data_IF_603153872046
#
_entry.id   IF_603153872046
#
_cell.length_a   1.000
_cell.length_b   1.000
_cell.length_c   1.000
_cell.angle_alpha   90.00
_cell.angle_beta   90.00
_cell.angle_gamma   90.00
#
_symmetry.space_group_name_H-M   'P 1'
#
loop_
_entity.id
_entity.type
_entity.pdbx_description
1 polymer ?
#
# COMPACT_ATOMS: atom_id res chain seq x y z
N UNK A 1 3.76 -16.92 5.49
CA UNK A 1 3.19 -16.44 6.40
C UNK A 1 1.94 -15.35 5.70
N UNK A 2 2.90 -14.60 4.41
CA UNK A 2 1.85 -13.71 3.67
C UNK A 2 1.43 -14.02 2.76
N UNK A 3 0.15 -13.17 2.04
CA UNK A 3 -0.58 -13.42 1.12
C UNK A 3 -0.47 -13.27 -0.38
N UNK A 4 0.49 -12.30 -0.10
CA UNK A 4 1.25 -11.37 -1.27
C UNK A 4 2.23 -12.57 -2.13
N UNK A 5 2.24 -12.92 -3.56
CA UNK A 5 3.10 -13.96 -4.09
C UNK A 5 4.31 -13.39 -4.36
N UNK A 6 4.21 -12.38 -4.35
CA UNK A 6 5.98 -11.44 -4.18
C UNK A 6 6.76 -11.56 -3.36
N UNK A 7 6.13 -11.17 -1.89
CA UNK A 7 6.29 -11.54 -0.93
C UNK A 7 7.02 -12.31 -0.14
N UNK A 8 6.04 -13.63 -0.96
CA UNK A 8 6.62 -15.18 -0.57
C UNK A 8 7.85 -15.79 -0.96
N UNK A 9 7.44 -15.21 -2.41
CA UNK A 9 9.23 -15.28 -3.38
C UNK A 9 10.06 -14.83 -2.97
N UNK A 10 10.18 -13.19 -2.22
CA UNK A 10 11.16 -12.49 -1.91
C UNK A 10 11.75 -13.46 -0.88
N UNK A 11 10.67 -14.02 0.37
CA UNK A 11 10.34 -14.20 1.61
C UNK A 11 11.45 -16.06 1.46
N UNK A 12 11.35 -16.72 0.36
CA UNK A 12 11.54 -17.83 0.40
C UNK A 12 12.96 -18.06 0.19
N UNK A 13 13.36 -16.46 -1.48
CA UNK A 13 14.73 -17.22 -1.45
C UNK A 13 15.63 -16.27 -0.86
N UNK A 14 15.09 -14.73 -0.18
CA UNK A 14 15.87 -14.62 1.65
C UNK A 14 16.07 -15.68 2.68
N UNK A 15 15.16 -16.82 2.63
CA UNK A 15 15.48 -17.64 3.58
C UNK A 15 16.16 -18.91 3.49
N UNK A 16 16.36 -19.15 2.16
CA UNK A 16 17.11 -19.83 1.50
C UNK A 16 18.63 -19.41 1.78
N UNK A 17 18.85 -17.99 0.80
CA UNK A 17 19.99 -17.48 0.80
C UNK A 17 20.76 -17.37 2.18
N UNK A 18 19.76 -17.18 3.29
CA UNK A 18 20.70 -17.14 5.15
C UNK A 18 21.22 -18.10 5.42
N UNK A 19 19.82 -19.51 5.15
CA UNK A 19 20.67 -20.95 5.38
C UNK A 19 21.92 -21.07 4.46
N UNK A 20 22.16 -20.91 3.26
CA UNK A 20 23.54 -21.22 2.70
C UNK A 20 24.55 -20.13 3.24
N UNK A 21 24.64 -18.69 3.58
CA UNK A 21 25.41 -17.93 3.87
C UNK A 21 25.97 -18.80 5.89
N UNK A 22 24.42 -19.16 6.23
CA UNK A 22 24.93 -20.10 7.69
C UNK A 22 25.54 -21.35 7.91
N UNK A 23 25.23 -21.88 6.33
CA UNK A 23 26.11 -23.46 6.23
C UNK A 23 27.42 -23.02 5.87
N UNK A 24 27.61 -21.83 4.87
CA UNK A 24 28.90 -21.66 4.33
C UNK A 24 29.76 -20.84 6.05
N UNK A 25 29.42 -20.56 6.42
CA UNK A 25 30.08 -19.41 7.99
C UNK A 25 30.34 -20.59 8.37
N UNK A 26 29.31 -21.30 8.87
CA UNK A 26 29.87 -22.92 9.84
C UNK A 26 31.05 -23.27 9.62
N UNK A 27 31.12 -23.82 7.79
CA UNK A 27 32.29 -24.79 7.66
C UNK A 27 33.62 -23.94 7.55
N UNK A 28 33.48 -22.17 6.70
CA UNK A 28 34.27 -21.40 6.21
C UNK A 28 35.23 -20.73 6.87
N UNK A 29 34.63 -20.33 8.04
CA UNK A 29 34.91 -19.45 9.33
C UNK A 29 36.41 -20.45 10.57
N UNK A 30 35.56 -21.76 11.01
CA UNK A 30 36.16 -22.37 11.19
C UNK A 30 37.59 -23.03 10.30
N UNK A 31 37.57 -23.53 9.17
CA UNK A 31 38.32 -23.86 8.34
C UNK A 31 39.93 -22.62 8.09
N UNK A 32 38.82 -21.37 8.16
CA UNK A 32 39.71 -20.20 7.54
C UNK A 32 40.99 -19.76 8.88
N UNK A 33 39.83 -20.13 10.62
CA UNK A 33 40.23 -19.48 11.58
C UNK A 33 41.51 -20.60 12.16
N UNK A 34 41.74 -21.75 11.54
CA UNK A 34 42.12 -23.23 12.06
C UNK A 34 44.18 -22.67 11.11
N UNK A 35 43.71 -22.00 10.22
CA UNK A 35 45.25 -21.33 9.37
C UNK A 35 45.75 -20.73 9.75
N UNK A 36 45.04 -19.62 11.05
CA UNK A 36 45.40 -18.77 10.93
C UNK A 36 45.92 -18.54 12.04
N UNK A 37 47.62 -17.97 12.86
CA UNK A 37 47.76 -17.94 13.71
C UNK A 37 47.14 -16.68 15.01
N UNK A 38 47.30 -17.79 16.13
CA UNK A 38 46.63 -16.95 17.05
C UNK A 38 46.80 -15.26 16.94
N UNK A 39 45.99 -14.55 17.78
CA UNK A 39 45.71 -13.16 17.34
C UNK A 39 46.20 -12.54 18.19
N UNK A 40 47.40 -11.60 17.70
CA UNK A 40 48.55 -11.10 18.79
C UNK A 40 47.88 -9.83 19.63
N UNK A 41 48.66 -9.75 20.56
CA UNK A 41 48.17 -8.57 21.91
C UNK A 41 47.86 -7.29 20.77
N UNK A 42 48.28 -6.44 20.10
CA UNK A 42 47.60 -5.44 19.32
C UNK A 42 46.89 -5.74 18.80
N UNK A 43 45.91 -6.65 18.12
CA UNK A 43 44.75 -7.55 17.80
C UNK A 43 43.61 -6.96 18.74
N UNK A 44 44.39 -7.88 19.88
CA UNK A 44 42.73 -7.64 21.04
C UNK A 44 43.11 -6.73 21.58
N UNK A 45 43.65 -5.53 21.74
CA UNK A 45 44.27 -4.50 22.57
C UNK A 45 42.54 -3.62 22.64
N UNK A 46 41.64 -3.87 21.81
CA UNK A 46 40.35 -3.17 21.76
C UNK A 46 39.51 -4.09 22.32
N UNK A 47 39.95 -4.83 22.81
CA UNK A 47 38.88 -5.69 24.30
C UNK A 47 39.57 -4.88 25.64
N UNK A 48 40.23 -4.32 25.67
CA UNK A 48 41.18 -3.67 26.94
C UNK A 48 41.05 -1.90 26.54
N UNK A 49 40.29 -1.63 25.86
CA UNK A 49 39.67 -0.09 25.68
C UNK A 49 39.16 0.12 26.90
N UNK A 50 39.90 1.24 27.69
CA UNK A 50 39.37 1.95 29.12
C UNK A 50 37.80 2.78 28.90
N UNK A 51 38.26 3.37 27.63
CA UNK A 51 37.05 4.35 26.78
C UNK A 51 35.54 3.55 26.79
N UNK A 52 35.96 2.31 26.68
CA UNK A 52 34.42 1.40 25.61
C UNK A 52 33.89 1.31 27.33
N UNK A 53 35.06 0.04 28.10
CA UNK A 53 34.41 -0.13 29.16
C UNK A 53 34.19 0.17 30.29
N UNK A 54 34.82 1.45 30.45
CA UNK A 54 34.22 2.63 31.42
C UNK A 54 32.81 3.63 31.11
N UNK A 55 32.47 3.28 29.52
CA UNK A 55 31.18 3.81 29.57
C UNK A 55 30.14 2.52 29.87
N UNK A 56 30.85 1.27 29.66
CA UNK A 56 29.75 -0.01 29.68
C UNK A 56 29.74 0.13 31.34
N UNK A 57 30.69 0.17 32.28
CA UNK A 57 30.29 0.28 33.40
C UNK A 57 29.90 1.30 34.19
N UNK A 58 29.95 2.17 33.63
CA UNK A 58 28.68 3.68 34.05
C UNK A 58 27.18 3.03 33.51
N UNK A 59 27.39 2.93 32.65
CA UNK A 59 25.54 2.28 32.19
C UNK A 59 25.20 1.07 33.22
N UNK A 60 25.57 0.12 33.15
CA UNK A 60 26.13 -0.84 33.96
C UNK A 60 25.05 -0.05 35.44
N UNK A 61 26.29 0.55 36.19
CA UNK A 61 26.25 1.24 37.53
C UNK A 61 24.93 1.82 37.74
N UNK A 62 24.38 3.00 36.48
CA UNK A 62 23.47 3.45 36.75
C UNK A 62 22.62 3.19 36.11
N UNK A 63 22.01 1.76 35.34
CA UNK A 63 20.72 0.93 35.85
C UNK A 63 20.52 -0.19 37.15
N UNK A 64 22.00 -0.21 37.23
CA UNK A 64 21.49 -0.87 38.74
C UNK A 64 21.39 -0.22 39.57
N UNK A 65 21.81 1.01 39.94
CA UNK A 65 21.30 1.77 40.92
C UNK A 65 20.46 2.91 41.08
N UNK A 66 19.48 2.77 39.73
CA UNK A 66 18.74 3.75 39.75
C UNK A 66 17.68 2.99 38.66
N UNK A 67 17.47 1.95 39.06
CA UNK A 67 16.24 0.72 38.38
C UNK A 67 14.90 1.70 38.49
N UNK A 68 14.34 2.19 39.52
CA UNK A 68 12.97 2.87 39.62
C UNK A 68 13.32 3.83 38.25
N UNK A 69 14.13 5.33 37.73
CA UNK A 69 14.44 5.76 36.75
C UNK A 69 13.96 4.95 35.82
N UNK A 70 14.63 3.92 35.15
CA UNK A 70 14.55 3.61 34.32
C UNK A 70 13.09 2.90 33.84
N UNK A 71 12.50 1.98 35.15
CA UNK A 71 11.36 1.97 34.32
C UNK A 71 10.24 3.17 34.27
N UNK A 72 10.57 4.09 35.42
CA UNK A 72 9.71 5.12 35.17
C UNK A 72 9.88 5.96 33.32
N UNK A 73 11.18 6.34 33.18
CA UNK A 73 11.61 6.80 31.70
C UNK A 73 10.99 5.48 30.72
N UNK A 74 11.05 4.65 31.26
CA UNK A 74 10.78 3.50 29.83
C UNK A 74 8.91 3.50 29.96
N UNK A 75 8.34 4.08 31.15
CA UNK A 75 6.82 3.64 31.33
C UNK A 75 6.16 5.05 30.75
N UNK A 76 7.29 6.39 30.78
CA UNK A 76 6.76 7.73 30.50
C UNK A 76 6.96 7.53 28.84
N UNK A 77 7.94 7.26 27.80
CA UNK A 77 8.14 6.87 26.77
C UNK A 77 7.45 5.63 26.36
N UNK A 78 6.66 4.88 26.68
CA UNK A 78 5.73 3.86 26.27
C UNK A 78 4.58 4.57 25.90
N UNK A 79 3.67 5.51 27.08
CA UNK A 79 2.85 6.46 27.22
C UNK A 79 2.93 7.61 25.80
N UNK A 80 4.22 8.37 25.90
CA UNK A 80 4.57 9.13 24.31
C UNK A 80 4.08 8.31 23.42
N UNK A 81 4.78 7.08 23.49
CA UNK A 81 4.89 6.83 21.92
C UNK A 81 2.89 6.19 21.82
N UNK A 82 2.64 5.33 22.49
CA UNK A 82 1.03 5.49 22.35
C UNK A 82 0.00 6.23 21.98
N UNK A 83 1.03 7.33 22.50
CA UNK A 83 -0.33 8.87 22.08
C UNK A 83 0.34 8.97 20.42
N UNK A 84 1.63 8.71 20.66
CA UNK A 84 1.86 9.07 18.77
C UNK A 84 1.52 7.78 17.81
N UNK A 85 0.93 6.59 18.24
CA UNK A 85 0.63 5.69 17.53
C UNK A 85 -0.89 6.27 16.96
N UNK A 86 -1.51 6.32 17.78
CA UNK A 86 -3.04 6.95 17.48
C UNK A 86 -3.02 8.16 16.28
N UNK A 87 -1.94 8.92 16.47
CA UNK A 87 -1.76 9.85 15.23
C UNK A 87 -0.98 9.21 14.13
N UNK A 88 -0.72 7.82 13.91
CA UNK A 88 0.17 7.47 12.50
C UNK A 88 -0.91 6.79 11.36
N UNK A 89 -1.10 7.37 10.50
CA UNK A 89 -1.72 7.54 9.41
C UNK A 89 -0.82 6.25 8.57
N UNK A 90 -2.07 5.67 7.75
CA UNK A 90 -1.82 4.76 6.99
C UNK A 90 -2.07 5.25 5.67
N UNK A 91 -1.10 6.35 4.98
CA UNK A 91 -1.36 6.60 3.66
C UNK A 91 0.07 6.25 2.76
N UNK A 92 -0.13 5.96 1.43
CA UNK A 92 0.57 5.70 0.20
C UNK A 92 -0.35 6.49 -0.96
N UNK A 93 1.01 7.21 -1.43
CA UNK A 93 0.67 7.76 -2.88
C UNK A 93 1.27 7.06 -3.94
N UNK A 94 1.23 7.30 -5.40
CA UNK A 94 1.19 6.15 -5.98
C UNK A 94 3.31 6.51 -6.42
N UNK A 95 3.36 7.73 -6.34
CA UNK A 95 5.47 8.13 -6.45
C UNK A 95 6.14 8.68 -5.49
N UNK A 96 5.52 7.91 -3.80
CA UNK A 96 6.00 8.09 -2.72
C UNK A 96 7.36 7.79 -1.94
N UNK A 97 7.54 6.60 -3.15
CA UNK A 97 8.81 5.81 -2.81
C UNK A 97 10.00 6.43 -3.60
N UNK A 98 9.80 7.68 -4.66
CA UNK A 98 10.58 7.61 -5.61
C UNK A 98 11.33 9.39 -5.25
N UNK A 99 12.82 9.28 -5.32
CA UNK A 99 13.30 10.55 -5.14
C UNK A 99 12.37 11.72 -5.58
N UNK A 100 12.17 13.02 -5.15
CA UNK A 100 11.77 13.92 -5.39
C UNK A 100 12.21 14.85 -6.48
N UNK A 101 14.08 14.14 -6.99
CA UNK A 101 14.57 14.87 -8.15
C UNK A 101 14.20 13.93 -9.28
N UNK A 102 13.59 12.84 -8.97
CA UNK A 102 13.87 11.77 -10.45
C UNK A 102 12.82 12.69 -11.34
N UNK A 103 13.14 12.14 -12.41
CA UNK A 103 12.41 12.66 -13.79
C UNK A 103 10.94 12.02 -13.50
N UNK A 104 10.72 11.07 -13.71
CA UNK A 104 9.54 10.35 -13.62
C UNK A 104 8.39 11.05 -12.21
N UNK A 105 9.07 11.71 -10.84
CA UNK A 105 8.49 12.38 -10.01
C UNK A 105 8.12 13.50 -10.70
N UNK A 106 8.81 14.07 -11.01
CA UNK A 106 8.59 15.85 -11.33
C UNK A 106 7.96 15.92 -12.40
N UNK A 107 7.81 14.81 -13.75
CA UNK A 107 7.22 15.03 -14.89
C UNK A 107 5.73 14.34 -14.14
N UNK A 108 5.48 13.40 -13.78
CA UNK A 108 3.98 13.00 -12.77
C UNK A 108 3.41 14.31 -12.13
N UNK A 109 4.21 15.02 -11.72
CA UNK A 109 3.76 16.51 -10.52
C UNK A 109 3.68 16.98 -11.73
N UNK A 110 4.31 17.69 -12.51
CA UNK A 110 3.69 18.12 -14.40
C UNK A 110 2.52 18.12 -14.63
N UNK A 111 2.36 16.66 -14.61
CA UNK A 111 0.84 16.25 -15.46
C UNK A 111 -0.14 16.27 -14.35
N UNK A 112 -0.28 15.72 -13.60
CA UNK A 112 -1.23 16.33 -12.26
C UNK A 112 -1.32 17.52 -11.95
N UNK A 113 -0.91 18.48 -11.86
CA UNK A 113 -0.29 20.07 -12.17
C UNK A 113 -1.60 20.35 -13.09
N UNK A 114 -1.19 19.99 -14.42
CA UNK A 114 -1.57 20.71 -15.95
C UNK A 114 -3.13 20.09 -16.20
N UNK A 115 -2.82 18.70 -16.20
CA UNK A 115 -4.01 17.73 -16.23
C UNK A 115 -5.34 17.33 -15.40
N UNK A 116 -4.97 17.63 -14.27
CA UNK A 116 -6.21 17.79 -13.22
C UNK A 116 -6.01 16.33 -12.88
N UNK A 117 -5.13 15.32 -12.92
CA UNK A 117 -4.52 13.89 -12.40
C UNK A 117 -3.99 13.09 -13.33
N UNK A 118 -3.73 11.94 -12.94
CA UNK A 118 -3.15 11.27 -13.57
C UNK A 118 -3.57 9.64 -13.34
N UNK A 119 -4.29 9.42 -12.09
CA UNK A 119 -4.80 8.17 -11.82
C UNK A 119 -6.20 8.22 -12.80
N UNK A 120 -6.36 7.24 -13.76
CA UNK A 120 -7.77 6.46 -14.18
C UNK A 120 -8.31 5.43 -13.39
N UNK A 121 -9.90 6.32 -12.98
CA UNK A 121 -11.27 5.52 -12.45
C UNK A 121 -11.72 5.32 -13.33
N UNK A 122 -12.05 3.70 -13.31
CA UNK A 122 -13.26 3.59 -14.83
C UNK A 122 -14.40 3.40 -13.94
N UNK A 123 -15.74 3.09 -14.09
CA UNK A 123 -17.20 3.08 -13.77
C UNK A 123 -17.99 2.42 -14.84
N UNK A 124 -18.12 1.15 -14.42
CA UNK A 124 -18.70 0.25 -15.39
C UNK A 124 -19.95 0.26 -15.38
N UNK A 125 -21.06 0.36 -15.70
CA UNK A 125 -22.41 -0.06 -15.62
C UNK A 125 -22.92 -0.81 -16.71
N UNK A 126 -23.05 -2.04 -16.02
CA UNK A 126 -23.89 -3.49 -16.40
C UNK A 126 -25.57 -3.01 -16.18
N UNK A 127 -26.24 -3.35 -17.40
CA UNK A 127 -27.43 -3.31 -17.48
C UNK A 127 -28.20 -4.81 -17.13
N UNK A 128 -27.20 -6.00 -17.20
CA UNK A 128 -27.71 -7.04 -16.51
C UNK A 128 -28.50 -8.19 -17.54
N UNK A 129 -28.75 -7.00 -18.76
CA UNK A 129 -29.38 -7.63 -20.16
C UNK A 129 -28.40 -7.18 -21.39
N UNK A 130 -28.52 -8.49 -21.91
CA UNK A 130 -27.55 -7.95 -23.17
C UNK A 130 -28.31 -7.24 -24.28
N UNK A 131 -27.77 -6.47 -24.95
CA UNK A 131 -28.42 -5.09 -26.04
C UNK A 131 -29.35 -4.25 -24.89
N UNK A 132 -29.29 -4.47 -23.48
CA UNK A 132 -29.39 -3.23 -22.68
C UNK A 132 -29.63 -1.65 -22.62
N UNK A 133 -28.15 -1.51 -23.85
CA UNK A 133 -28.10 -0.48 -24.32
C UNK A 133 -28.06 -0.02 -25.86
N UNK A 134 -29.39 -0.80 -26.05
CA UNK A 134 -29.59 -0.89 -27.52
C UNK A 134 -31.50 -0.02 -27.82
N UNK A 135 -31.61 0.93 -28.91
CA UNK A 135 -32.71 1.69 -28.74
C UNK A 135 -33.42 2.43 -27.73
N UNK A 136 -34.28 2.76 -27.56
CA UNK A 136 -35.19 3.92 -26.66
C UNK A 136 -34.60 3.65 -25.29
N UNK A 137 -34.51 2.65 -24.92
CA UNK A 137 -33.77 1.92 -23.23
C UNK A 137 -32.64 2.50 -22.89
N UNK A 138 -31.83 2.51 -23.82
CA UNK A 138 -30.30 3.23 -24.11
C UNK A 138 -29.95 4.78 -23.61
N UNK A 139 -31.45 5.78 -23.81
CA UNK A 139 -31.73 7.03 -23.59
C UNK A 139 -31.54 6.94 -22.33
N UNK A 140 -32.56 6.14 -21.56
CA UNK A 140 -32.83 6.26 -20.01
C UNK A 140 -31.31 6.12 -19.06
N UNK A 141 -30.47 4.93 -19.73
CA UNK A 141 -29.08 4.83 -19.18
C UNK A 141 -28.40 5.82 -19.38
N UNK A 142 -28.47 6.72 -20.53
CA UNK A 142 -27.22 7.65 -20.40
C UNK A 142 -27.91 8.63 -19.98
N UNK A 143 -28.90 8.75 -19.49
CA UNK A 143 -29.60 10.18 -18.82
C UNK A 143 -28.87 10.44 -17.43
N UNK A 144 -29.18 8.97 -16.84
CA UNK A 144 -28.49 8.62 -15.87
C UNK A 144 -26.84 8.14 -15.99
N UNK A 145 -26.21 8.03 -16.77
CA UNK A 145 -24.84 7.72 -17.05
C UNK A 145 -24.46 9.47 -16.92
N UNK A 146 -25.16 10.29 -17.59
CA UNK A 146 -24.89 11.99 -17.76
C UNK A 146 -24.80 12.18 -16.51
N UNK A 147 -26.08 12.30 -15.31
CA UNK A 147 -25.85 12.85 -14.42
C UNK A 147 -25.06 12.12 -13.28
N UNK A 148 -24.66 10.85 -13.52
CA UNK A 148 -23.59 10.20 -12.64
C UNK A 148 -22.24 11.11 -13.03
N UNK A 149 -21.98 11.12 -14.72
CA UNK A 149 -20.56 12.17 -15.01
C UNK A 149 -20.77 13.32 -14.43
N UNK A 150 -21.77 13.93 -14.41
CA UNK A 150 -22.05 15.46 -14.03
C UNK A 150 -21.52 15.81 -12.42
N UNK A 151 -21.95 14.55 -11.61
CA UNK A 151 -21.63 14.41 -10.17
C UNK A 151 -19.68 14.55 -10.10
N UNK A 152 -19.56 13.77 -10.58
CA UNK A 152 -17.77 13.04 -10.48
C UNK A 152 -17.21 14.46 -10.99
N UNK A 153 -17.60 15.07 -12.01
CA UNK A 153 -17.15 16.51 -12.94
C UNK A 153 -17.24 17.74 -11.60
N UNK A 154 -17.92 17.67 -10.70
CA UNK A 154 -18.31 18.27 -9.32
C UNK A 154 -17.21 18.25 -8.73
N UNK A 155 -16.52 17.41 -8.28
CA UNK A 155 -15.89 16.81 -7.14
C UNK A 155 -14.55 17.47 -7.84
N UNK A 156 -13.77 18.20 -6.71
CA UNK A 156 -12.36 18.80 -6.77
C UNK A 156 -11.04 18.44 -7.24
N UNK A 157 -11.00 16.94 -7.04
CA UNK A 157 -10.29 16.05 -7.37
C UNK A 157 -10.15 15.39 -8.83
N UNK A 158 -11.37 15.35 -8.97
CA UNK A 158 -11.52 14.60 -10.37
C UNK A 158 -11.53 15.94 -11.73
N UNK A 159 -10.90 14.86 -13.11
CA UNK A 159 -11.66 15.81 -14.34
C UNK A 159 -12.68 15.29 -14.30
N UNK A 160 -13.13 15.84 -15.94
CA UNK A 160 -14.30 15.88 -16.61
C UNK A 160 -14.10 14.32 -16.99
N UNK A 161 -15.36 13.65 -16.62
CA UNK A 161 -15.29 12.21 -17.16
C UNK A 161 -15.52 12.32 -18.62
N UNK A 162 -14.84 11.28 -19.48
CA UNK A 162 -15.15 10.43 -20.80
C UNK A 162 -16.36 9.71 -20.59
N UNK A 163 -17.40 9.81 -21.16
CA UNK A 163 -18.58 8.30 -21.78
C UNK A 163 -18.98 8.22 -22.94
N UNK A 164 -19.53 7.19 -23.21
CA UNK A 164 -20.73 7.58 -24.45
C UNK A 164 -21.75 8.71 -24.54
N UNK A 165 -21.98 9.28 -23.14
CA UNK A 165 -23.14 10.73 -22.72
C UNK A 165 -22.51 11.61 -23.30
N UNK A 166 -20.92 11.72 -22.80
CA UNK A 166 -20.43 13.12 -23.21
C UNK A 166 -20.31 13.05 -25.25
N UNK A 167 -19.17 11.88 -25.36
CA UNK A 167 -18.96 11.40 -26.85
C UNK A 167 -20.69 11.98 -27.78
N UNK A 168 -21.77 11.44 -27.25
CA UNK A 168 -23.17 11.84 -28.48
C UNK A 168 -23.48 13.05 -28.21
N UNK A 169 -23.67 14.15 -26.48
CA UNK A 169 -23.28 15.25 -26.54
C UNK A 169 -22.67 16.09 -27.74
N UNK A 170 -21.39 15.66 -27.92
CA UNK A 170 -20.53 16.49 -28.57
C UNK A 170 -20.55 15.65 -30.10
N UNK A 171 -21.11 15.10 -30.56
CA UNK A 171 -21.36 14.32 -31.89
C UNK A 171 -22.76 15.41 -32.10
N UNK A 172 -23.83 15.89 -31.46
CA UNK A 172 -24.59 16.20 -31.33
C UNK A 172 -24.49 17.96 -31.46
N UNK A 173 -23.45 18.22 -30.93
CA UNK A 173 -23.32 19.77 -30.95
C UNK A 173 -22.33 19.93 -32.31
N UNK A 174 -21.67 18.97 -33.36
CA UNK A 174 -20.78 18.96 -34.09
C UNK A 174 -22.08 19.03 -35.66
N UNK A 175 -22.93 18.30 -35.41
CA UNK A 175 -24.15 18.21 -36.02
C UNK A 175 -24.88 19.05 -36.60
N UNK A 176 -24.94 20.05 -35.77
CA UNK A 176 -25.37 21.61 -35.32
C UNK A 176 -23.76 22.69 -36.02
N UNK A 177 -23.57 22.06 -36.38
CA UNK A 177 -22.04 23.64 -36.84
C UNK A 177 -21.64 24.33 -35.65
N UNK A 178 -21.50 23.19 -34.53
CA UNK A 178 -20.38 23.57 -33.13
C UNK A 178 -21.28 24.48 -32.37
N UNK A 179 -22.61 24.69 -32.31
CA UNK A 179 -23.32 25.32 -31.67
C UNK A 179 -23.49 24.79 -30.24
N UNK A 180 -22.85 25.59 -29.01
CA UNK A 180 -22.98 24.93 -27.96
C UNK A 180 -24.26 25.03 -27.32
N UNK A 181 -25.51 25.07 -27.42
CA UNK A 181 -26.59 24.95 -27.26
C UNK A 181 -27.20 24.15 -27.32
N UNK A 182 -26.63 23.15 -28.51
CA UNK A 182 -26.50 21.75 -28.70
C UNK A 182 -25.77 20.60 -28.21
N UNK A 183 -24.97 21.50 -26.96
CA UNK A 183 -24.38 20.19 -26.50
C UNK A 183 -25.05 19.64 -25.00
N UNK A 184 -25.85 18.99 -25.91
CA UNK A 184 -27.03 18.21 -24.98
C UNK A 184 -27.20 16.91 -25.23
N UNK A 185 -28.11 15.87 -24.15
CA UNK A 185 -27.88 14.76 -25.22
C UNK A 185 -29.01 14.44 -26.03
N UNK A 186 -28.49 13.75 -26.91
CA UNK A 186 -30.19 13.42 -28.08
C UNK A 186 -31.08 12.92 -27.57
N UNK A 187 -32.59 13.59 -27.59
CA UNK A 187 -34.01 12.79 -27.48
C UNK A 187 -34.25 11.88 -28.52
N UNK A 188 -35.93 11.34 -27.90
CA UNK A 188 -36.07 10.37 -28.87
C UNK A 188 -36.10 10.76 -30.38
N UNK A 189 -36.27 11.98 -30.41
CA UNK A 189 -36.24 12.62 -31.69
C UNK A 189 -35.39 12.54 -32.88
N UNK A 190 -33.91 12.36 -31.99
CA UNK A 190 -32.59 12.25 -32.66
C UNK A 190 -32.05 10.70 -32.92
N UNK A 191 -32.77 9.86 -32.82
CA UNK A 191 -33.09 8.45 -32.77
C UNK A 191 -32.12 7.90 -33.94
N UNK A 192 -32.41 8.44 -34.98
CA UNK A 192 -31.95 8.33 -36.66
C UNK A 192 -30.22 8.64 -36.34
N UNK A 193 -30.04 9.75 -35.44
CA UNK A 193 -28.58 10.19 -35.65
C UNK A 193 -27.86 9.34 -35.05
N UNK A 194 -28.35 8.82 -33.64
CA UNK A 194 -27.37 8.00 -32.53
C UNK A 194 -27.51 6.93 -32.83
N UNK A 195 -28.38 6.29 -33.61
CA UNK A 195 -28.51 4.99 -34.55
C UNK A 195 -27.19 4.56 -35.40
N UNK A 196 -26.62 5.81 -36.31
CA UNK A 196 -25.88 6.11 -37.28
C UNK A 196 -24.87 5.80 -36.18
N UNK A 197 -24.23 6.79 -35.34
CA UNK A 197 -22.99 6.50 -34.46
C UNK A 197 -22.62 5.25 -33.54
N UNK A 198 -23.96 4.79 -32.99
CA UNK A 198 -23.39 3.80 -32.45
C UNK A 198 -23.83 2.39 -32.95
N UNK A 199 -23.56 2.36 -34.52
CA UNK A 199 -23.44 0.98 -35.14
C UNK A 199 -21.83 1.06 -35.47
N UNK A 200 -21.63 -0.34 -35.32
CA UNK A 200 -20.16 -0.77 -35.79
C UNK A 200 -20.17 -0.28 -36.92
N UNK A 201 -18.91 0.16 -37.04
CA UNK A 201 -18.67 0.65 -39.20
C UNK A 201 -18.07 0.00 -39.26
N UNK A 202 -18.85 -1.10 -40.00
CA UNK A 202 -17.94 -2.18 -40.81
C UNK A 202 -16.96 -1.30 -42.26
N UNK A 203 -15.58 -1.89 -41.60
CA UNK A 203 -14.49 -1.55 -42.33
C UNK A 203 -14.74 -0.99 -43.97
N UNK A 204 -14.95 0.44 -44.17
CA UNK A 204 -14.36 0.88 -45.19
C UNK A 204 -13.16 1.70 -45.53
N UNK A 205 -12.83 0.48 -46.29
CA UNK A 205 -11.16 1.43 -46.86
C UNK A 205 -11.10 2.56 -47.00
N UNK A 206 -12.24 3.30 -47.31
CA UNK A 206 -11.88 5.04 -47.42
C UNK A 206 -12.04 5.64 -46.55
N UNK A 207 -10.80 6.28 -45.97
CA UNK A 207 -10.52 6.95 -44.40
C UNK A 207 -11.40 7.87 -44.71
N UNK A 208 -12.72 7.64 -44.06
CA UNK A 208 -13.87 9.18 -43.89
C UNK A 208 -13.64 9.04 -42.26
N UNK A 209 -13.27 10.59 -41.54
CA UNK A 209 -13.29 11.08 -40.10
C UNK A 209 -14.82 10.54 -39.58
N UNK A 210 -15.76 9.92 -40.41
CA UNK A 210 -16.97 9.24 -39.36
C UNK A 210 -16.96 8.05 -38.94
N UNK A 211 -15.82 7.29 -39.15
CA UNK A 211 -15.51 6.24 -38.82
C UNK A 211 -14.34 6.28 -37.60
N UNK A 212 -14.20 7.13 -37.21
CA UNK A 212 -13.18 7.06 -36.02
C UNK A 212 -14.08 7.78 -34.59
N UNK A 213 -14.84 8.49 -34.80
CA UNK A 213 -15.88 9.30 -33.65
C UNK A 213 -16.87 7.75 -33.26
N UNK A 214 -17.11 6.96 -34.38
CA UNK A 214 -17.58 5.98 -34.32
C UNK A 214 -17.32 4.67 -33.63
N UNK A 215 -15.90 4.55 -33.37
CA UNK A 215 -14.98 2.91 -32.72
C UNK A 215 -14.47 3.66 -31.81
N UNK A 216 -14.22 5.54 -31.48
CA UNK A 216 -14.26 6.41 -30.21
C UNK A 216 -15.34 5.69 -29.21
N UNK A 217 -16.97 5.93 -29.71
CA UNK A 217 -18.04 5.63 -28.74
C UNK A 217 -18.02 4.59 -28.54
N UNK A 218 -17.64 3.38 -29.24
CA UNK A 218 -17.67 2.38 -29.22
C UNK A 218 -16.97 1.49 -27.97
N UNK A 219 -16.15 2.45 -28.06
CA UNK A 219 -15.11 1.94 -27.21
C UNK A 219 -15.29 2.01 -25.83
N UNK A 220 -16.00 2.89 -25.51
CA UNK A 220 -17.26 3.14 -24.01
C UNK A 220 -18.48 1.68 -24.03
N UNK A 221 -18.57 1.31 -24.55
CA UNK A 221 -19.35 0.24 -25.16
C UNK A 221 -19.03 -1.52 -25.07
N UNK A 222 -19.38 -2.28 -24.26
CA UNK A 222 -18.74 -3.58 -24.89
C UNK A 222 -19.69 -4.42 -25.75
N UNK A 223 -19.30 -5.04 -26.65
CA UNK A 223 -19.73 -5.89 -27.99
C UNK A 223 -20.74 -6.56 -27.68
N UNK A 224 -21.32 -6.80 -26.77
CA UNK A 224 -22.98 -7.21 -26.22
C UNK A 224 -23.90 -5.96 -25.60
N UNK A 225 -23.38 -5.02 -25.98
CA UNK A 225 -24.41 -3.71 -26.10
C UNK A 225 -25.09 -4.12 -24.73
N UNK A 226 -24.67 -4.44 -23.10
CA UNK A 226 -24.89 -4.89 -22.11
C UNK A 226 -24.30 -3.67 -21.01
N UNK A 227 -22.48 -3.47 -21.16
CA UNK A 227 -22.10 -2.35 -19.86
C UNK A 227 -21.78 -1.52 -20.64
N UNK A 228 -21.89 0.16 -19.94
CA UNK A 228 -20.73 0.87 -20.64
C UNK A 228 -19.86 1.72 -19.53
N UNK A 229 -18.98 2.11 -19.83
CA UNK A 229 -17.95 2.68 -18.78
C UNK A 229 -17.76 4.37 -18.77
N UNK A 230 -17.63 4.68 -17.89
CA UNK A 230 -17.38 6.09 -17.58
C UNK A 230 -15.70 6.12 -16.96
N UNK A 231 -15.01 6.72 -18.15
CA UNK A 231 -13.28 7.03 -17.63
C UNK A 231 -13.07 8.31 -17.47
N UNK A 232 -12.30 8.87 -16.21
CA UNK A 232 -11.82 9.67 -15.45
C UNK A 232 -10.40 9.23 -14.60
N UNK A 233 -9.77 10.68 -15.20
CA UNK A 233 -8.70 10.69 -14.10
C UNK A 233 -9.32 11.85 -12.97
N UNK A 234 -8.38 11.27 -12.11
CA UNK A 234 -8.05 11.97 -10.75
C UNK A 234 -6.82 12.13 -10.39
N UNK A 235 -6.82 13.41 -9.51
CA UNK A 235 -5.55 13.54 -8.78
C UNK A 235 -4.86 12.65 -7.35
N UNK A 236 -4.52 12.04 -7.32
CA UNK A 236 -3.03 11.19 -6.66
C UNK A 236 -3.87 11.77 -4.98
N UNK A 237 -4.54 11.33 -4.58
CA UNK A 237 -5.72 11.73 -3.07
C UNK A 237 -5.21 10.85 -1.82
N UNK A 238 -4.44 9.87 -2.49
CA UNK A 238 -3.75 8.53 -1.38
C UNK A 238 -4.33 8.07 -0.57
N UNK A 239 -4.30 7.17 -0.51
CA UNK A 239 -5.32 5.31 -0.02
C UNK A 239 -6.15 6.13 1.33
N UNK A 240 -6.07 7.17 2.22
CA UNK A 240 -6.94 8.00 2.67
C UNK A 240 -7.95 8.48 2.84
N UNK A 241 -7.67 9.25 1.66
CA UNK A 241 -9.13 10.31 1.06
C UNK A 241 -9.62 9.46 -0.07
N UNK A 242 -8.77 8.32 -0.89
CA UNK A 242 -9.65 7.67 -1.61
C UNK A 242 -10.79 6.90 -1.91
N UNK A 243 -10.72 6.15 -0.37
CA UNK A 243 -11.98 5.10 0.03
C UNK A 243 -13.21 6.22 0.24
N UNK A 244 -13.17 7.65 0.78
CA UNK A 244 -14.09 8.16 1.20
C UNK A 244 -14.76 8.86 -0.27
N UNK A 245 -14.30 9.28 -1.44
CA UNK A 245 -14.24 9.87 -2.36
C UNK A 245 -15.12 8.75 -2.95
N UNK A 246 -14.34 7.65 -3.47
CA UNK A 246 -15.39 6.42 -3.94
C UNK A 246 -16.38 5.96 -3.24
N UNK A 247 -16.47 5.99 -1.99
CA UNK A 247 -17.99 6.28 -1.17
C UNK A 247 -18.91 6.97 -1.69
N UNK A 248 -18.81 8.35 -2.17
CA UNK A 248 -19.16 9.09 -2.31
C UNK A 248 -20.06 9.04 -3.73
N UNK A 249 -18.98 8.70 -4.45
CA UNK A 249 -19.63 7.99 -5.93
C UNK A 249 -20.40 6.81 -5.98
N UNK A 250 -20.07 5.52 -5.03
CA UNK A 250 -20.95 4.48 -4.96
C UNK A 250 -22.34 4.80 -4.65
N UNK A 251 -22.38 5.80 -3.53
CA UNK A 251 -23.48 5.86 -3.04
C UNK A 251 -24.48 6.77 -4.22
N UNK A 252 -23.78 7.88 -4.66
CA UNK A 252 -24.40 8.52 -6.28
C UNK A 252 -24.77 7.66 -7.11
N UNK A 253 -24.63 6.60 -7.12
CA UNK A 253 -24.64 5.61 -8.66
C UNK A 253 -25.66 4.71 -8.10
N UNK A 254 -25.46 3.96 -6.78
CA UNK A 254 -26.86 3.33 -5.96
C UNK A 254 -27.91 4.53 -5.80
N UNK A 255 -28.19 5.62 -5.96
CA UNK A 255 -29.15 6.25 -5.99
C UNK A 255 -29.70 6.91 -7.53
N UNK A 256 -29.00 6.57 -8.15
CA UNK A 256 -29.84 6.56 -9.64
C UNK A 256 -29.56 5.58 -10.48
N UNK A 257 -28.89 4.37 -10.16
CA UNK A 257 -28.90 3.12 -10.80
C UNK A 257 -29.21 2.09 -9.91
N UNK A 258 -30.79 1.44 -9.65
CA UNK A 258 -31.86 0.21 -9.22
C UNK A 258 -30.65 -0.61 -9.28
N UNK A 259 -30.25 -1.31 -8.16
CA UNK A 259 -28.98 -2.20 -7.67
C UNK A 259 -29.79 -3.42 -8.20
N UNK A 260 -30.95 -3.56 -8.35
CA UNK A 260 -31.68 -4.81 -8.58
C UNK A 260 -31.48 -5.04 -9.81
N UNK A 261 -31.61 -4.22 -11.09
CA UNK A 261 -31.38 -3.88 -12.34
C UNK A 261 -30.26 -3.97 -13.30
N UNK A 262 -29.24 -2.79 -12.33
CA UNK A 262 -28.09 -2.55 -12.97
C UNK A 262 -27.06 -3.18 -11.78
N UNK A 263 -25.86 -3.51 -12.27
CA UNK A 263 -24.36 -3.55 -11.29
C UNK A 263 -23.33 -2.34 -12.19
N UNK A 264 -23.58 -1.48 -10.63
CA UNK A 264 -22.32 -0.74 -11.41
C UNK A 264 -20.76 -0.78 -10.05
N UNK A 265 -19.95 -0.52 -10.92
CA UNK A 265 -18.48 -1.45 -10.51
C UNK A 265 -17.50 -0.38 -10.76
N UNK A 266 -16.85 0.13 -9.72
CA UNK A 266 -15.69 0.90 -9.47
C UNK A 266 -14.51 -0.02 -9.96
N UNK A 267 -13.65 0.52 -10.86
CA UNK A 267 -12.94 -0.69 -10.93
C UNK A 267 -11.66 0.41 -12.01
N UNK A 268 -10.47 -0.04 -12.52
CA UNK A 268 -9.00 0.47 -12.62
C UNK A 268 -7.80 0.95 -11.70
N UNK A 269 -6.75 1.57 -12.33
CA UNK A 269 -5.64 1.41 -11.78
C UNK A 269 -5.70 2.16 -10.34
N UNK A 270 -6.56 3.25 -10.29
CA UNK A 270 -6.65 4.16 -9.03
C UNK A 270 -7.39 2.90 -7.93
N UNK A 271 -8.15 1.88 -7.85
CA UNK A 271 -8.77 1.03 -7.36
C UNK A 271 -7.88 -0.12 -7.07
N UNK A 272 -7.17 -0.22 -8.13
CA UNK A 272 -6.28 -1.50 -8.05
C UNK A 272 -4.86 -1.25 -6.91
N UNK A 273 -4.25 0.79 -7.24
CA UNK A 273 -3.62 0.69 -6.14
C UNK A 273 -3.68 0.72 -4.82
N UNK A 274 -5.14 1.53 -4.41
CA UNK A 274 -6.00 1.43 -3.19
C UNK A 274 -6.18 -0.16 -2.47
N UNK A 275 -6.53 -0.99 -3.44
CA UNK A 275 -6.59 -2.50 -2.34
C UNK A 275 -5.46 -3.09 -2.48
N UNK A 276 -4.48 -3.20 -3.57
CA UNK A 276 -2.96 -3.65 -3.37
C UNK A 276 -2.30 -2.75 -2.30
N UNK A 277 -2.80 -1.34 -2.21
CA UNK A 277 -1.52 -1.13 -1.20
C UNK A 277 -2.17 -1.47 0.73
N UNK A 278 -3.10 -1.94 0.30
CA UNK A 278 -4.29 -2.25 1.90
C UNK A 278 -3.31 -3.87 1.76
N UNK A 279 -3.68 -4.58 0.69
CA UNK A 279 -3.47 -6.05 0.49
C UNK A 279 -1.88 -6.45 1.68
N UNK A 280 -1.29 -5.47 0.87
CA UNK A 280 0.50 -5.71 1.40
C UNK A 280 -0.15 -5.03 2.93
N UNK A 281 -0.43 -3.75 2.71
CA UNK A 281 -0.02 -3.38 4.69
C UNK A 281 -0.62 -4.59 5.41
N UNK A 282 -1.76 -5.03 5.27
CA UNK A 282 -2.55 -5.87 5.93
C UNK A 282 -1.78 -7.11 6.16
N UNK A 283 -1.11 -7.61 4.97
CA UNK A 283 -0.31 -8.57 5.24
C UNK A 283 0.75 -8.84 5.85
N UNK A 284 1.75 -7.61 5.69
CA UNK A 284 2.53 -7.37 6.24
C UNK A 284 2.44 -7.19 7.85
N UNK A 285 1.41 -7.01 8.22
CA UNK A 285 1.21 -6.74 9.94
C UNK A 285 0.40 -8.38 10.69
N UNK A 286 0.39 -8.97 9.53
CA UNK A 286 -0.53 -10.37 9.49
C UNK A 286 1.12 -11.24 9.86
N UNK A 287 2.16 -10.90 8.36
CA UNK A 287 3.10 -11.49 8.87
C UNK A 287 3.72 -11.12 10.30
N UNK A 288 3.92 -9.72 11.03
CA UNK A 288 4.87 -9.85 12.35
C UNK A 288 4.27 -10.16 13.10
N UNK A 289 2.72 -10.85 12.91
CA UNK A 289 2.07 -10.88 14.14
C UNK A 289 2.54 -12.50 14.37
N UNK A 290 2.51 -13.60 13.13
CA UNK A 290 2.75 -14.38 13.17
C UNK A 290 3.94 -14.94 13.28
N UNK A 291 5.13 -14.34 13.16
CA UNK A 291 6.63 -14.36 13.14
C UNK A 291 6.71 -14.01 14.48
N UNK A 292 6.30 -13.00 15.14
CA UNK A 292 6.34 -12.42 16.41
C UNK A 292 5.84 -14.20 17.51
N UNK A 293 4.80 -14.65 17.14
CA UNK A 293 4.41 -15.89 17.79
C UNK A 293 5.27 -17.27 17.48
N UNK A 294 5.76 -17.39 16.27
CA UNK A 294 6.76 -18.82 15.58
C UNK A 294 8.00 -18.08 17.04
N UNK A 295 8.72 -16.99 16.64
CA UNK A 295 9.80 -16.58 17.76
C UNK A 295 9.03 -16.83 19.53
N UNK A 296 8.45 -17.02 19.73
CA UNK A 296 7.68 -17.18 21.05
C UNK A 296 7.74 -18.30 21.38
N UNK A 297 7.07 -18.81 20.19
CA UNK A 297 7.60 -20.75 20.31
C UNK A 297 8.82 -21.26 20.61
N UNK A 298 9.78 -20.50 19.09
CA UNK A 298 11.03 -21.10 19.48
C UNK A 298 12.22 -20.94 20.83
N UNK A 299 11.93 -19.90 21.64
CA UNK A 299 12.14 -19.54 22.81
C UNK A 299 11.69 -19.81 23.74
N UNK A 300 10.37 -20.52 23.83
CA UNK A 300 9.73 -21.29 25.23
C UNK A 300 10.51 -22.51 24.73
N UNK A 301 11.19 -23.03 23.74
CA UNK A 301 11.26 -24.29 23.07
C UNK A 301 12.52 -24.27 23.49
N UNK A 302 13.46 -23.31 23.51
CA UNK A 302 14.81 -23.33 23.74
C UNK A 302 15.29 -23.16 25.71
N UNK A 303 14.35 -22.29 26.03
CA UNK A 303 14.42 -21.78 27.56
C UNK A 303 13.62 -22.87 28.39
N UNK A 304 12.66 -23.44 27.82
CA UNK A 304 11.24 -23.99 28.65
C UNK A 304 10.61 -23.36 29.99
N UNK A 305 10.44 -21.98 29.70
CA UNK A 305 10.45 -20.88 30.71
C UNK A 305 9.61 -20.14 30.54
N UNK A 306 8.27 -19.80 30.91
CA UNK A 306 7.25 -18.50 30.37
C UNK A 306 7.95 -17.67 31.19
N UNK A 307 8.57 -17.33 32.04
CA UNK A 307 8.84 -16.25 32.90
C UNK A 307 10.15 -15.37 31.91
N UNK A 308 11.34 -16.19 31.14
CA UNK A 308 12.45 -15.79 30.49
C UNK A 308 11.67 -15.62 29.19
N UNK A 309 10.46 -15.88 28.87
CA UNK A 309 9.95 -15.96 27.24
C UNK A 309 9.47 -13.95 27.60
N UNK A 310 8.63 -13.86 28.62
CA UNK A 310 7.86 -12.80 28.97
C UNK A 310 9.63 -11.57 28.87
N UNK A 311 10.72 -11.90 29.88
CA UNK A 311 11.22 -11.01 30.17
C UNK A 311 11.99 -10.82 28.81
N UNK A 312 12.64 -11.65 27.89
CA UNK A 312 12.84 -11.18 26.41
C UNK A 312 11.64 -10.74 25.52
N UNK A 313 10.65 -10.79 25.50
CA UNK A 313 9.68 -10.61 24.24
C UNK A 313 9.49 -8.73 24.75
N UNK A 314 9.36 -8.86 25.76
CA UNK A 314 8.60 -6.94 26.17
C UNK A 314 10.01 -6.38 26.00
N UNK A 315 11.57 -6.66 26.01
CA UNK A 315 12.45 -5.55 25.67
C UNK A 315 12.41 -5.68 24.29
N UNK A 316 11.77 -6.19 23.39
CA UNK A 316 12.21 -6.28 21.85
C UNK A 316 10.88 -5.45 21.75
N UNK A 317 9.99 -5.74 22.05
CA UNK A 317 8.30 -5.21 21.66
C UNK A 317 8.92 -3.22 21.94
N UNK A 318 9.42 -2.91 23.17
CA UNK A 318 9.32 -1.55 23.46
C UNK A 318 10.00 -0.78 22.28
N UNK A 319 11.09 -0.99 21.54
CA UNK A 319 11.61 -0.17 20.61
C UNK A 319 10.83 -0.31 19.09
N UNK A 320 10.17 -1.40 18.87
CA UNK A 320 9.26 -1.43 17.61
C UNK A 320 7.76 -0.47 18.10
N UNK A 321 7.37 -0.37 19.47
CA UNK A 321 6.32 0.57 20.04
C UNK A 321 7.00 2.60 20.04
N UNK A 322 7.86 2.50 20.03
CA UNK A 322 8.68 3.87 20.53
C UNK A 322 8.69 4.05 18.68
N UNK A 323 9.36 2.85 18.05
CA UNK A 323 9.66 3.94 16.92
C UNK A 323 8.14 3.97 16.03
N UNK A 324 7.38 3.59 16.40
CA UNK A 324 5.58 3.24 15.60
C UNK A 324 5.47 4.84 16.33
N UNK A 325 5.54 5.19 17.69
CA UNK A 325 5.01 6.15 18.33
C UNK A 325 5.86 7.71 17.68
N UNK A 326 7.03 7.17 17.86
CA UNK A 326 7.99 8.35 17.03
C UNK A 326 7.51 8.63 15.73
N UNK A 327 7.13 7.54 14.07
CA UNK A 327 6.70 7.81 13.47
C UNK A 327 5.53 8.67 13.11
N UNK A 328 4.39 8.23 14.27
CA UNK A 328 3.53 9.26 14.50
C UNK A 328 3.03 10.61 14.76
N UNK A 329 4.45 10.97 15.70
CA UNK A 329 4.86 12.60 15.67
C UNK A 329 5.67 13.15 15.28
N UNK A 330 6.23 12.41 13.87
CA UNK A 330 7.04 12.96 12.95
C UNK A 330 6.26 13.19 11.65
N UNK A 331 5.16 12.65 11.58
CA UNK A 331 3.99 12.43 10.46
C UNK A 331 4.55 11.44 9.45
N UNK A 332 5.50 10.46 10.17
CA UNK A 332 5.84 9.50 8.37
C UNK A 332 4.96 8.35 8.82
N UNK A 333 4.47 8.62 7.58
CA UNK A 333 2.81 7.33 7.61
C UNK A 333 3.08 5.65 7.19
N UNK A 334 2.20 5.38 7.65
CA UNK A 334 2.62 3.60 7.30
C UNK A 334 2.29 3.35 6.04
N UNK A 335 3.06 3.20 5.19
CA UNK A 335 3.48 2.33 3.79
C UNK A 335 4.05 1.16 3.84
N UNK A 336 3.95 0.55 2.81
CA UNK A 336 4.72 -0.94 2.41
C UNK A 336 5.83 -0.81 2.99
N UNK A 337 6.94 -0.04 2.80
CA UNK A 337 8.17 0.43 2.88
C UNK A 337 8.55 0.41 4.16
N UNK A 338 7.92 1.18 4.78
CA UNK A 338 7.49 1.42 6.12
C UNK A 338 7.70 0.15 7.09
N UNK A 339 6.41 -0.44 6.85
CA UNK A 339 6.15 -1.96 7.28
C UNK A 339 7.14 -3.00 7.30
N UNK A 340 8.47 -2.62 6.32
CA UNK A 340 9.14 -3.76 6.31
C UNK A 340 10.50 -3.67 7.25
N UNK A 341 10.11 -2.14 7.59
CA UNK A 341 11.54 -1.54 8.41
C UNK A 341 10.89 -2.31 9.40
N UNK A 342 9.55 -2.67 10.37
CA UNK A 342 9.47 -3.28 11.79
C UNK A 342 9.47 -4.84 11.50
N UNK A 343 9.62 -5.26 10.40
CA UNK A 343 9.71 -7.01 10.76
C UNK A 343 11.47 -6.89 10.70
N UNK A 344 12.40 -6.37 10.07
CA UNK A 344 13.75 -6.34 10.10
C UNK A 344 14.19 -5.76 11.38
N UNK A 345 13.84 -4.78 12.21
CA UNK A 345 14.10 -4.36 13.14
C UNK A 345 13.94 -5.85 14.68
N UNK A 346 12.53 -6.08 14.44
CA UNK A 346 12.44 -7.20 14.98
C UNK A 346 13.10 -8.59 15.06
N UNK A 347 13.03 -8.67 13.80
CA UNK A 347 14.67 -9.66 14.05
C UNK A 347 15.68 -9.54 14.76
N UNK A 348 16.48 -8.49 13.92
CA UNK A 348 17.75 -7.95 14.58
C UNK A 348 17.59 -8.15 15.93
N UNK A 349 16.40 -7.11 17.22
CA UNK A 349 16.27 -7.00 18.34
C UNK A 349 16.55 -8.41 19.05
N UNK A 350 15.53 -9.34 18.19
CA UNK A 350 15.30 -10.54 19.20
C UNK A 350 17.20 -11.48 19.23
N UNK A 351 17.89 -11.53 18.22
CA UNK A 351 19.06 -12.29 17.75
C UNK A 351 19.62 -11.74 18.99
N UNK A 352 19.67 -10.42 19.59
CA UNK A 352 20.75 -10.08 20.41
C UNK A 352 20.24 -10.11 21.70
N UNK A 353 18.85 -10.55 21.45
CA UNK A 353 17.94 -11.11 23.21
C UNK A 353 18.28 -12.18 23.28
N UNK A 354 18.68 -13.16 22.66
CA UNK A 354 18.64 -14.34 22.30
C UNK A 354 20.06 -14.54 22.88
N UNK A 355 20.91 -14.21 22.25
CA UNK A 355 22.74 -13.82 22.61
C UNK A 355 22.91 -13.66 23.92
N UNK A 356 21.84 -12.74 24.25
CA UNK A 356 22.10 -12.07 25.30
C UNK A 356 21.90 -13.41 26.60
N UNK A 357 20.56 -14.28 26.29
CA UNK A 357 19.89 -14.89 27.46
C UNK A 357 20.92 -16.81 27.58
N UNK A 358 21.45 -16.65 26.16
CA UNK A 358 22.15 -17.81 25.88
C UNK A 358 23.37 -17.82 26.97
N UNK A 359 23.91 -16.39 27.08
CA UNK A 359 25.59 -16.67 27.11
C UNK A 359 24.97 -16.13 29.21
N UNK A 360 23.73 -15.33 29.61
CA UNK A 360 23.30 -15.25 31.00
C UNK A 360 22.95 -16.78 31.49
N UNK A 361 22.44 -17.91 30.79
CA UNK A 361 22.52 -18.68 30.89
C UNK A 361 23.44 -19.74 31.05
N UNK A 362 24.52 -19.67 30.24
CA UNK A 362 25.79 -20.42 30.20
C UNK A 362 27.04 -20.03 31.31
N UNK A 363 27.17 -18.71 31.89
CA UNK A 363 27.38 -17.84 32.71
C UNK A 363 27.02 -18.39 34.51
N UNK A 364 25.65 -17.83 34.48
CA UNK A 364 24.53 -18.45 35.92
C UNK A 364 25.18 -19.42 36.57
N UNK A 365 25.64 -20.38 35.88
CA UNK A 365 26.37 -21.63 37.26
C UNK A 365 27.42 -21.22 37.59
N UNK A 366 28.69 -20.70 36.61
CA UNK A 366 29.91 -20.26 37.42
C UNK A 366 30.06 -19.45 38.53
N UNK A 367 28.90 -18.51 38.32
CA UNK A 367 28.52 -17.92 39.62
C UNK A 367 27.70 -17.98 40.52
N UNK A 368 27.84 -19.53 41.05
CA UNK A 368 26.90 -19.88 42.18
C UNK A 368 26.03 -19.43 42.09
N UNK A 369 24.88 -18.90 40.91
CA UNK A 369 23.51 -18.73 41.02
C UNK A 369 23.42 -17.10 42.04
N UNK A 370 24.82 -16.43 42.15
CA UNK A 370 24.37 -14.91 42.84
C UNK A 370 24.48 -14.19 41.57
N UNK A 371 23.26 -13.70 41.55
CA UNK A 371 23.15 -12.17 40.51
C UNK A 371 23.93 -11.13 41.44
N UNK A 372 24.49 -10.64 41.69
CA UNK A 372 25.55 -9.91 42.59
C UNK A 372 26.45 -8.94 41.29
#
# INVERSE_FOLDING_TARGET
LTKSAILKEFGVVAGIGIMVIFLISFILLPGVLAYLPAPGASQVKYLKNRVITNFLLRIERWVVDHKMAVYICTAAALVFSIVGIFKLKSVSFIVDDLPKTDKVYTDLKFFEKNFHGVMPLEIVVDTRKRYGLAGMKALVVLEKVDSLSAYIAAQQEMNRPLSVAEGLKFAKQAFFDGDSANYLLPNSFDGAFVGEYLRPSKSDSNGNNKNNLSKMLTSFIDTARQSTRISVNMADVGTEKLPVLLKGIENKANQLFDTAVYKVQLTGTSITFLEGSRFIVNGLKESILWAFLLIALCMLYLFRSVRILLCSLIPNLIPLLITAGIMGWVGVPLKPSTVLVFSVALGIAIDITIRFLVNYKQELPLYGNNIS
#
